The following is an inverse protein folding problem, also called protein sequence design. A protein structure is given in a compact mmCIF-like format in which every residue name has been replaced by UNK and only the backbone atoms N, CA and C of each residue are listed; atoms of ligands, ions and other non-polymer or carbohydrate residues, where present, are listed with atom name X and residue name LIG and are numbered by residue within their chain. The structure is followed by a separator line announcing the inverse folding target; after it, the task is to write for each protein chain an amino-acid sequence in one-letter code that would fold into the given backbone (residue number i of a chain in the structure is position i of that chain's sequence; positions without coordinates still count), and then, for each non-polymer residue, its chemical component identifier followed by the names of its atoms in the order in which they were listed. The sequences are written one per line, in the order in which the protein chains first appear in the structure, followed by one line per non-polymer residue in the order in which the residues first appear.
data_IF_240001260949
#
_entry.id   IF_240001260949
#
_cell.length_a   1.000
_cell.length_b   1.000
_cell.length_c   1.000
_cell.angle_alpha   90.00
_cell.angle_beta   90.00
_cell.angle_gamma   90.00
#
_symmetry.space_group_name_H-M   'P 1'
#
loop_
_entity.id
_entity.type
_entity.pdbx_description
1 polymer ?
#
# COMPACT_ATOMS: atom_id res chain seq x y z
N UNK A 1 -9.75 -17.90 6.72
CA UNK A 1 -8.36 -18.70 6.65
C UNK A 1 -7.47 -19.09 7.82
N UNK A 2 -7.50 -19.97 8.73
CA UNK A 2 -6.52 -19.60 10.22
C UNK A 2 -5.08 -19.63 9.44
N UNK A 3 -4.42 -18.71 10.06
CA UNK A 3 -2.37 -18.52 9.57
C UNK A 3 -1.84 -19.69 10.05
N UNK A 4 -2.67 -21.02 10.22
CA UNK A 4 -2.04 -22.17 10.25
C UNK A 4 -1.76 -22.56 9.07
N UNK A 5 -1.83 -22.29 7.55
CA UNK A 5 -2.35 -23.45 6.23
C UNK A 5 -1.12 -22.81 5.49
N UNK A 6 -0.74 -20.98 5.40
CA UNK A 6 0.13 -20.36 4.52
C UNK A 6 1.79 -21.02 4.29
N UNK A 7 2.20 -21.81 3.39
CA UNK A 7 3.42 -22.13 3.63
C UNK A 7 4.41 -20.53 3.25
N UNK A 8 5.82 -20.81 3.47
CA UNK A 8 6.51 -19.45 3.32
C UNK A 8 6.44 -19.31 1.68
N UNK A 9 6.45 -20.63 0.98
CA UNK A 9 6.70 -19.96 -0.54
C UNK A 9 5.54 -19.84 -1.56
N UNK A 10 4.36 -20.46 -0.85
CA UNK A 10 3.35 -19.53 -1.39
C UNK A 10 2.92 -18.39 -0.94
N UNK A 11 3.18 -17.93 0.44
CA UNK A 11 3.11 -16.72 0.51
C UNK A 11 4.16 -15.14 -0.16
N UNK A 12 5.37 -15.98 -0.45
CA UNK A 12 6.35 -15.20 -1.17
C UNK A 12 5.72 -15.11 -2.95
N UNK A 13 5.04 -16.01 -3.35
CA UNK A 13 4.19 -16.23 -4.86
C UNK A 13 3.25 -15.51 -4.67
N UNK A 14 2.36 -14.79 -3.25
CA UNK A 14 0.88 -14.68 -3.54
C UNK A 14 1.75 -12.87 -3.50
N UNK A 15 2.93 -12.46 -2.83
CA UNK A 15 3.77 -11.34 -2.70
C UNK A 15 4.31 -10.68 -4.17
N UNK A 16 4.84 -11.59 -4.72
CA UNK A 16 5.12 -11.68 -5.98
C UNK A 16 3.81 -11.15 -7.07
N UNK A 17 3.20 -12.04 -7.05
CA UNK A 17 1.57 -11.73 -7.71
C UNK A 17 1.29 -10.36 -7.40
N UNK A 18 1.15 -10.20 -6.35
CA UNK A 18 0.19 -8.58 -5.69
C UNK A 18 1.60 -7.55 -6.43
N UNK A 19 2.75 -7.44 -5.90
CA UNK A 19 3.29 -6.21 -6.93
C UNK A 19 3.53 -6.37 -8.45
N UNK A 20 3.64 -7.88 -9.34
CA UNK A 20 3.11 -7.58 -10.29
C UNK A 20 1.91 -6.72 -10.90
N UNK A 21 0.64 -7.23 -9.68
CA UNK A 21 -0.52 -6.26 -10.08
C UNK A 21 -0.36 -4.29 -9.76
N UNK A 22 1.08 -4.22 -8.77
CA UNK A 22 0.75 -2.76 -8.60
C UNK A 22 1.61 -2.27 -9.65
N UNK A 23 2.24 -3.03 -11.40
CA UNK A 23 2.12 -2.30 -12.20
C UNK A 23 1.47 -1.53 -12.77
N UNK A 24 1.53 -0.42 -12.97
CA UNK A 24 0.10 -0.10 -14.11
C UNK A 24 0.44 -0.61 -15.36
N UNK A 25 1.07 -1.21 -16.29
CA UNK A 25 0.84 -1.96 -17.17
C UNK A 25 -0.06 -3.13 -17.21
N UNK A 26 0.14 -3.95 -15.86
CA UNK A 26 -0.41 -5.14 -15.27
C UNK A 26 -1.36 -4.72 -14.62
N UNK A 27 -1.73 -3.42 -14.17
CA UNK A 27 -3.12 -3.16 -13.98
C UNK A 27 -4.37 -3.80 -14.82
N UNK A 28 -4.95 -4.66 -14.76
CA UNK A 28 -5.96 -5.02 -15.73
C UNK A 28 -6.89 -3.64 -16.39
N UNK A 29 -8.44 -4.33 -16.71
CA UNK A 29 -9.26 -3.54 -16.74
C UNK A 29 -9.77 -3.49 -15.25
N UNK A 30 -10.68 -2.30 -14.66
CA UNK A 30 -11.12 -1.70 -13.51
C UNK A 30 -11.83 -3.20 -12.94
N UNK A 31 -12.10 -3.84 -12.36
CA UNK A 31 -12.83 -4.71 -11.66
C UNK A 31 -14.25 -3.95 -11.23
N UNK A 32 -15.08 -4.07 -11.62
CA UNK A 32 -16.47 -3.92 -11.04
C UNK A 32 -16.33 -4.35 -9.55
N UNK A 33 -16.82 -3.56 -8.43
CA UNK A 33 -17.19 -4.09 -7.29
C UNK A 33 -15.77 -4.74 -6.40
N UNK A 34 -14.63 -3.97 -6.88
CA UNK A 34 -13.46 -4.99 -6.25
C UNK A 34 -13.03 -5.00 -4.69
N UNK A 35 -13.17 -6.28 -4.53
CA UNK A 35 -12.92 -7.13 -2.86
C UNK A 35 -11.29 -6.77 -3.03
N UNK A 36 -11.08 -6.10 -1.78
CA UNK A 36 -9.42 -6.61 -1.36
C UNK A 36 -8.74 -6.16 -2.83
N UNK A 37 -8.54 -5.08 -3.32
CA UNK A 37 -8.00 -4.82 -4.78
C UNK A 37 -7.39 -3.51 -4.24
N UNK A 38 -5.69 -3.46 -4.52
CA UNK A 38 -4.93 -2.31 -4.76
C UNK A 38 -5.37 -1.48 -6.39
N UNK A 39 -6.36 -0.65 -5.35
CA UNK A 39 -6.82 0.71 -6.50
C UNK A 39 -6.09 1.31 -6.89
N UNK A 40 -4.66 1.69 -6.07
CA UNK A 40 -3.69 2.84 -6.63
C UNK A 40 -2.98 2.23 -7.34
N UNK A 41 -2.43 0.90 -8.38
CA UNK A 41 -2.29 0.34 -8.67
C UNK A 41 -3.11 0.60 -10.16
N UNK A 42 -4.27 0.58 -10.75
CA UNK A 42 -5.10 1.12 -11.84
C UNK A 42 -4.59 2.82 -12.53
N UNK A 43 -3.75 2.29 -13.00
CA UNK A 43 -3.78 3.86 -13.69
C UNK A 43 -4.69 4.91 -14.12
N UNK A 44 -4.64 6.11 -13.75
CA UNK A 44 -6.25 6.90 -14.09
C UNK A 44 -6.38 7.02 -15.96
N UNK A 45 -6.55 6.01 -16.28
CA UNK A 45 -6.95 6.19 -17.74
C UNK A 45 -7.81 7.65 -18.00
N UNK A 46 -8.32 8.02 -19.00
CA UNK A 46 -8.77 9.61 -19.27
C UNK A 46 -10.06 9.65 -18.67
N UNK A 47 -10.67 7.75 -18.95
CA UNK A 47 -12.02 7.54 -18.48
C UNK A 47 -12.17 7.67 -17.44
N UNK A 48 -11.33 7.01 -16.03
CA UNK A 48 -11.09 6.88 -15.21
C UNK A 48 -10.66 7.99 -14.05
N UNK A 49 -11.02 9.08 -14.08
CA UNK A 49 -10.24 10.47 -13.55
C UNK A 49 -10.45 10.00 -11.48
N UNK A 50 -9.48 10.33 -11.46
CA UNK A 50 -9.56 10.06 -9.50
C UNK A 50 -10.73 10.90 -8.87
N UNK A 51 -10.99 10.58 -8.25
CA UNK A 51 -12.52 11.32 -7.32
C UNK A 51 -11.70 12.16 -6.55
N UNK A 52 -13.08 13.30 -7.12
CA UNK A 52 -12.54 14.56 -6.64
C UNK A 52 -12.71 14.83 -4.66
N UNK A 53 -13.34 14.35 -4.62
CA UNK A 53 -13.70 14.13 -3.13
C UNK A 53 -12.20 13.32 -1.80
N UNK A 54 -11.64 12.11 -2.94
CA UNK A 54 -10.60 11.56 -1.96
C UNK A 54 -9.33 11.28 -2.82
N UNK A 55 -9.36 11.68 -3.80
CA UNK A 55 -8.21 11.84 -5.30
C UNK A 55 -7.76 10.52 -4.95
N UNK A 56 -8.90 9.58 -4.98
CA UNK A 56 -8.16 7.71 -5.32
C UNK A 56 -8.86 7.49 -6.46
N UNK A 57 -8.51 6.48 -7.19
CA UNK A 57 -8.52 6.21 -8.63
C UNK A 57 -9.74 5.20 -8.91
N UNK A 58 -10.54 4.92 -9.86
CA UNK A 58 -11.23 3.97 -10.11
C UNK A 58 -13.22 3.77 -9.43
N UNK A 59 -13.28 5.08 -8.95
CA UNK A 59 -14.53 5.57 -8.52
C UNK A 59 -14.82 7.25 -8.57
N UNK A 60 -16.08 7.85 -8.30
CA UNK A 60 -16.35 9.67 -8.20
C UNK A 60 -17.14 9.14 -6.94
N UNK A 61 -17.22 10.70 -6.10
CA UNK A 61 -18.39 10.66 -5.21
C UNK A 61 -18.50 12.11 -5.46
N UNK A 62 -19.77 12.43 -5.54
CA UNK A 62 -20.16 13.76 -5.94
C UNK A 62 -20.27 15.02 -4.81
N UNK A 63 -20.01 14.45 -3.23
CA UNK A 63 -19.21 15.17 -2.07
C UNK A 63 -18.84 14.23 -0.88
N UNK A 64 -18.40 14.98 0.32
CA UNK A 64 -18.06 14.16 1.24
C UNK A 64 -19.16 13.89 2.24
N UNK A 65 -20.48 14.61 1.83
CA UNK A 65 -21.05 13.78 2.78
C UNK A 65 -21.66 13.15 1.97
N UNK A 66 -21.46 12.62 0.94
CA UNK A 66 -22.05 11.09 0.42
C UNK A 66 -21.07 10.32 -0.33
N UNK A 67 -20.14 10.17 0.74
CA UNK A 67 -18.51 9.05 -0.23
C UNK A 67 -18.75 7.87 0.34
N UNK A 68 -19.67 6.87 0.11
CA UNK A 68 -19.74 5.19 0.17
C UNK A 68 -19.09 4.92 -0.47
N UNK A 69 -18.84 5.51 -1.46
CA UNK A 69 -18.07 5.16 -2.68
C UNK A 69 -16.42 4.84 -2.35
N UNK A 70 -15.83 6.41 -1.76
CA UNK A 70 -14.50 6.51 -1.29
C UNK A 70 -14.63 5.49 -0.49
N UNK A 71 -15.45 5.52 0.82
CA UNK A 71 -15.00 4.50 1.77
C UNK A 71 -15.07 3.17 1.71
N UNK A 72 -15.64 2.38 0.40
CA UNK A 72 -15.53 1.44 -0.38
C UNK A 72 -14.25 0.88 -1.00
N UNK A 73 -13.73 1.91 -1.72
CA UNK A 73 -12.89 2.23 -2.20
C UNK A 73 -11.69 2.08 -1.49
N UNK A 74 -11.49 2.72 -0.15
CA UNK A 74 -10.36 2.95 1.36
C UNK A 74 -10.54 1.39 1.56
N UNK A 75 -11.71 1.12 2.00
CA UNK A 75 -11.40 -0.34 2.68
C UNK A 75 -11.16 -1.57 1.83
N UNK A 76 -11.85 -1.34 0.40
CA UNK A 76 -11.28 -2.37 -0.41
C UNK A 76 -9.58 -2.38 -0.09
N UNK A 77 -8.97 -1.30 -0.34
CA UNK A 77 -7.36 -1.42 -0.45
C UNK A 77 -7.05 -1.53 1.17
N UNK A 78 -7.19 -1.54 2.19
CA UNK A 78 -6.86 -1.55 3.66
C UNK A 78 -7.17 -3.16 3.57
N UNK A 79 -8.42 -3.41 2.85
CA UNK A 79 -8.67 -5.28 2.73
C UNK A 79 -7.33 -5.74 2.13
N UNK A 80 -6.55 -5.52 0.72
CA UNK A 80 -5.40 -5.83 0.24
C UNK A 80 -4.23 -5.60 1.19
N UNK A 81 -3.71 -5.01 1.60
CA UNK A 81 -2.78 -4.70 2.44
C UNK A 81 -2.80 -5.27 3.78
N UNK A 82 -4.34 -5.88 4.10
CA UNK A 82 -4.05 -6.98 5.02
C UNK A 82 -3.75 -8.71 4.47
N UNK A 83 -4.25 -8.44 3.63
CA UNK A 83 -3.60 -10.04 2.95
C UNK A 83 -1.96 -9.80 2.43
N UNK A 84 -1.68 -8.57 2.08
CA UNK A 84 0.16 -8.28 2.32
C UNK A 84 0.88 -8.68 3.32
N UNK A 85 -0.20 -8.39 4.44
CA UNK A 85 0.76 -7.78 5.67
C UNK A 85 0.90 -9.56 6.06
N UNK A 86 -0.28 -10.42 6.15
CA UNK A 86 -0.21 -11.76 6.05
C UNK A 86 0.87 -12.74 5.65
N UNK A 87 1.01 -12.33 4.64
CA UNK A 87 2.13 -12.78 3.35
C UNK A 87 3.60 -12.38 4.03
N UNK A 88 3.62 -11.26 4.39
CA UNK A 88 4.44 -10.50 4.54
C UNK A 88 5.01 -11.47 5.72
N UNK A 89 4.55 -11.79 6.98
CA UNK A 89 4.58 -11.79 7.91
C UNK A 89 5.13 -13.78 8.03
N UNK A 90 4.48 -14.23 6.95
CA UNK A 90 4.70 -16.01 7.11
C UNK A 90 5.87 -15.79 6.14
N UNK A 91 6.59 -15.01 4.95
CA UNK A 91 7.64 -14.97 4.46
C UNK A 91 8.57 -14.67 5.20
N UNK A 92 8.55 -13.50 5.87
CA UNK A 92 9.30 -12.69 6.65
C UNK A 92 9.76 -14.18 8.36
N UNK A 93 8.97 -14.72 8.60
CA UNK A 93 9.01 -16.12 9.71
C UNK A 93 9.71 -17.68 8.86
N UNK A 94 9.96 -17.60 7.70
CA UNK A 94 9.94 -18.93 6.96
C UNK A 94 10.74 -18.99 5.71
N UNK A 95 11.07 -17.61 5.27
CA UNK A 95 12.11 -17.99 4.03
C UNK A 95 13.45 -16.61 4.64
N UNK A 96 14.47 -16.96 4.10
CA UNK A 96 15.51 -16.16 5.24
C UNK A 96 15.73 -15.30 3.93
N UNK A 97 16.14 -15.45 2.95
CA UNK A 97 16.32 -14.14 1.81
C UNK A 97 15.47 -13.25 1.77
N UNK A 98 14.47 -13.41 2.36
CA UNK A 98 13.12 -12.71 2.24
C UNK A 98 13.17 -11.97 3.64
N UNK A 99 13.57 -12.11 4.46
CA UNK A 99 14.04 -12.12 6.01
C UNK A 99 14.84 -10.44 5.22
N UNK A 100 15.71 -10.95 5.42
CA UNK A 100 17.28 -10.26 4.80
C UNK A 100 16.79 -9.12 3.72
N UNK A 101 16.08 -9.21 3.07
CA UNK A 101 15.73 -8.30 1.94
C UNK A 101 14.69 -7.41 2.79
N UNK A 102 14.25 -8.06 3.91
CA UNK A 102 13.30 -6.64 4.30
C UNK A 102 14.04 -6.15 5.66
N UNK A 103 15.59 -6.27 5.81
CA UNK A 103 16.16 -5.95 6.72
C UNK A 103 17.36 -4.71 6.13
N UNK A 104 17.46 -5.12 5.15
CA UNK A 104 18.31 -4.78 4.02
C UNK A 104 17.74 -3.29 3.38
N UNK A 105 15.80 -3.09 3.38
CA UNK A 105 15.76 -2.46 2.31
C UNK A 105 15.80 -0.77 3.27
N UNK A 106 16.35 -0.38 2.21
CA UNK A 106 16.19 1.20 2.41
C UNK A 106 15.79 2.32 1.81
N UNK A 107 14.58 2.67 2.77
CA UNK A 107 13.30 3.56 2.58
C UNK A 107 13.81 4.49 2.05
N UNK A 108 13.26 5.42 1.25
CA UNK A 108 13.65 7.31 1.10
C UNK A 108 11.85 7.79 0.46
N UNK A 109 12.71 8.92 0.72
CA UNK A 109 11.32 10.15 0.01
C UNK A 109 10.63 9.86 -1.44
N UNK A 110 11.85 9.96 -1.85
CA UNK A 110 12.39 9.59 -3.73
C UNK A 110 11.00 8.09 -4.17
N UNK A 111 10.63 7.49 -2.86
CA UNK A 111 9.64 6.03 -3.43
C UNK A 111 8.50 6.96 -3.60
N UNK A 112 7.86 7.58 -2.60
CA UNK A 112 6.99 8.53 -2.27
C UNK A 112 6.23 8.99 -3.68
N UNK A 113 6.75 9.38 -4.57
CA UNK A 113 6.92 10.38 -5.83
C UNK A 113 7.41 9.93 -7.17
N UNK A 114 7.95 8.40 -7.03
CA UNK A 114 8.52 7.98 -8.20
C UNK A 114 7.72 6.75 -9.22
N UNK A 115 7.62 7.02 -10.00
CA UNK A 115 6.87 6.04 -11.04
C UNK A 115 7.58 4.78 -11.65
N UNK A 116 9.33 5.20 -11.50
CA UNK A 116 10.31 4.23 -12.16
C UNK A 116 10.43 3.84 -10.65
N UNK A 117 10.94 2.76 -10.10
CA UNK A 117 11.88 1.72 -9.54
C UNK A 117 13.18 1.98 -9.68
N UNK A 118 13.55 2.44 -8.71
CA UNK A 118 15.09 2.83 -8.91
C UNK A 118 16.01 1.58 -8.92
N UNK A 119 16.27 2.12 -10.20
CA UNK A 119 16.93 0.29 -10.41
C UNK A 119 17.81 -0.48 -9.31
N UNK A 120 17.32 -1.67 -8.87
CA UNK A 120 17.88 -2.14 -7.58
C UNK A 120 18.76 -2.91 -8.28
N UNK A 121 20.71 -1.91 -7.92
CA UNK A 121 21.59 -2.12 -8.72
C UNK A 121 22.34 -3.51 -8.72
N UNK A 122 22.07 -4.18 -7.32
CA UNK A 122 22.46 -5.34 -6.49
C UNK A 122 21.34 -5.84 -5.82
N UNK A 123 20.70 -7.36 -6.56
CA UNK A 123 19.24 -7.94 -5.37
C UNK A 123 19.08 -8.80 -5.95
N UNK A 124 18.36 -10.04 -5.24
CA UNK A 124 17.64 -11.05 -5.68
C UNK A 124 15.96 -10.62 -6.00
N UNK A 125 15.05 -11.59 -6.57
CA UNK A 125 14.07 -10.80 -6.68
C UNK A 125 13.10 -10.25 -5.31
N UNK A 126 13.74 -10.89 -3.77
CA UNK A 126 13.01 -10.62 -2.91
C UNK A 126 13.24 -9.20 -2.44
N UNK A 127 14.50 -8.90 -2.72
CA UNK A 127 14.61 -7.25 -2.44
C UNK A 127 13.81 -6.37 -3.62
N UNK A 128 13.73 -6.90 -4.85
CA UNK A 128 13.25 -6.46 -5.86
C UNK A 128 11.66 -6.58 -4.77
N UNK A 129 10.91 -7.72 -4.30
CA UNK A 129 9.48 -7.35 -4.12
C UNK A 129 9.59 -6.70 -2.73
N UNK A 130 10.73 -7.00 -2.24
CA UNK A 130 10.30 -6.21 -0.69
C UNK A 130 10.35 -4.43 -1.02
N UNK A 131 11.25 -3.87 -2.06
CA UNK A 131 11.10 -2.61 -2.29
C UNK A 131 10.35 -1.86 -2.89
N UNK A 132 9.56 -3.03 -3.34
CA UNK A 132 8.20 -2.29 -4.65
C UNK A 132 7.19 -2.94 -3.73
N UNK A 133 6.96 -3.14 -2.87
CA UNK A 133 5.92 -3.30 -1.37
C UNK A 133 5.88 -1.86 -0.86
N UNK A 134 7.35 -1.86 -0.25
CA UNK A 134 7.53 -0.78 0.41
C UNK A 134 7.03 0.27 -0.27
N UNK A 135 7.50 0.53 -1.57
CA UNK A 135 7.01 2.15 -2.48
C UNK A 135 5.84 2.18 -2.80
N UNK A 136 4.85 1.00 -3.30
CA UNK A 136 3.18 1.36 -2.78
C UNK A 136 2.84 1.93 -2.01
N UNK A 137 3.18 0.67 -0.84
CA UNK A 137 2.84 0.89 0.58
C UNK A 137 2.75 2.97 1.18
N UNK A 138 3.93 3.50 0.39
CA UNK A 138 4.29 4.82 0.77
C UNK A 138 3.23 5.83 -0.49
N UNK A 139 2.72 5.20 -1.34
CA UNK A 139 1.89 5.82 -2.18
C UNK A 139 0.43 5.93 -1.50
N UNK A 140 0.14 4.54 -0.43
CA UNK A 140 -0.78 4.46 -0.04
C UNK A 140 -0.94 5.12 1.06
N UNK A 141 0.24 5.44 1.78
CA UNK A 141 0.17 5.96 2.81
C UNK A 141 -0.35 7.56 3.14
N UNK A 142 0.85 7.88 1.72
CA UNK A 142 0.26 8.97 1.04
C UNK A 142 -1.08 9.76 0.99
N UNK A 143 -1.70 9.15 0.57
CA UNK A 143 -2.94 8.82 -0.58
C UNK A 143 -3.64 8.83 0.73
N UNK A 144 -3.56 8.23 1.73
CA UNK A 144 -4.62 8.59 3.24
C UNK A 144 -4.16 9.70 3.97
N UNK A 145 -3.03 9.96 4.37
CA UNK A 145 -2.11 11.54 4.87
C UNK A 145 -3.23 12.49 4.30
N UNK A 146 -3.69 13.10 2.92
CA UNK A 146 -4.03 13.41 1.98
C UNK A 146 -5.47 14.12 2.24
N UNK A 147 -6.23 12.55 2.78
CA UNK A 147 -7.82 13.13 3.43
C UNK A 147 -8.08 13.86 4.50
N UNK A 148 -6.72 13.79 5.42
CA UNK A 148 -7.07 14.60 6.30
C UNK A 148 -7.88 14.53 7.61
N UNK A 149 -8.42 15.78 7.46
CA UNK A 149 -9.46 16.04 8.11
C UNK A 149 -11.04 15.06 7.16
N UNK A 150 -11.13 15.08 6.28
CA UNK A 150 -11.91 13.98 5.22
C UNK A 150 -12.85 12.43 5.79
N UNK A 151 -11.21 12.24 6.44
CA UNK A 151 -11.61 10.66 7.15
C UNK A 151 -12.72 10.52 8.33
N UNK A 152 -13.25 11.65 8.75
CA UNK A 152 -14.32 11.65 10.23
C UNK A 152 -15.52 11.44 9.23
N UNK A 153 -15.53 12.04 7.88
CA UNK A 153 -17.15 12.37 7.09
C UNK A 153 -16.68 11.23 5.90
N UNK A 154 -15.81 10.57 5.57
CA UNK A 154 -16.20 9.13 4.51
C UNK A 154 -16.13 8.31 5.54
N UNK A 155 -15.30 7.50 6.31
CA UNK A 155 -14.94 6.62 7.11
C UNK A 155 -15.96 6.09 8.46
N UNK A 156 -16.75 5.16 8.36
CA UNK A 156 -17.95 4.68 9.54
C UNK A 156 -17.56 4.63 10.57
N UNK A 157 -16.75 5.53 11.53
CA UNK A 157 -16.59 5.93 12.89
C UNK A 157 -15.61 5.00 13.11
N UNK A 158 -14.90 4.60 14.35
CA UNK A 158 -13.67 4.67 14.79
C UNK A 158 -13.02 2.71 14.36
N UNK A 159 -14.24 2.00 14.00
CA UNK A 159 -14.07 0.34 13.59
C UNK A 159 -12.75 0.75 12.17
N UNK A 160 -13.05 1.55 11.28
CA UNK A 160 -12.44 1.48 10.03
C UNK A 160 -11.13 2.34 10.38
N UNK A 161 -10.99 3.19 10.85
CA UNK A 161 -10.05 3.84 11.68
C UNK A 161 -9.21 2.56 11.99
N UNK A 162 -9.37 2.57 13.36
CA UNK A 162 -8.70 1.51 13.88
C UNK A 162 -8.27 -0.03 12.96
N UNK A 163 -8.86 -0.10 12.10
CA UNK A 163 -8.47 -1.35 11.26
C UNK A 163 -7.29 -0.76 10.48
N UNK A 164 -7.41 0.57 9.78
CA UNK A 164 -6.27 1.32 8.95
C UNK A 164 -5.15 1.10 10.23
N UNK A 165 -4.79 1.51 11.34
CA UNK A 165 -3.76 2.46 12.62
C UNK A 165 -3.21 0.50 12.35
N UNK A 166 -4.51 -0.49 12.61
CA UNK A 166 -3.22 -1.71 12.97
C UNK A 166 -2.74 -2.20 11.89
N UNK A 167 -2.95 -2.16 10.67
CA UNK A 167 -2.09 -2.47 9.44
C UNK A 167 -1.10 -1.63 9.38
N UNK A 168 -1.25 -0.57 9.26
CA UNK A 168 -0.55 0.98 9.33
C UNK A 168 1.00 -0.17 10.44
N UNK A 169 0.92 0.37 11.54
CA UNK A 169 1.51 -0.20 12.37
C UNK A 169 2.37 -1.84 12.37
N UNK A 170 1.94 -2.14 11.49
CA UNK A 170 2.34 -3.57 11.56
C UNK A 170 3.11 -3.54 10.03
N UNK A 171 2.84 -3.05 9.06
CA UNK A 171 3.40 -2.46 8.00
C UNK A 171 4.51 -1.93 8.55
N UNK A 172 4.10 -0.92 8.93
CA UNK A 172 5.90 -0.07 9.33
C UNK A 172 6.61 -0.73 9.74
N UNK A 173 6.73 -1.79 10.54
CA UNK A 173 7.53 -2.26 11.27
C UNK A 173 7.87 -3.43 10.31
N UNK A 174 7.66 -3.98 9.04
CA UNK A 174 8.35 -5.03 8.25
C UNK A 174 8.53 -3.77 6.81
N UNK A 175 7.81 -2.78 6.71
CA UNK A 175 8.16 -2.36 5.17
C UNK A 175 8.79 -1.01 5.15
N UNK A 176 8.90 -0.69 6.58
CA UNK A 176 9.33 0.97 6.72
C UNK A 176 10.92 1.04 7.47
N UNK A 177 11.42 -0.10 8.35
CA UNK A 177 11.93 -0.27 9.09
C UNK A 177 11.68 0.49 10.52
N UNK A 178 10.28 0.03 10.89
CA UNK A 178 9.85 0.86 12.12
C UNK A 178 9.50 2.35 11.93
N UNK A 179 9.73 3.02 10.78
CA UNK A 179 9.41 4.52 10.66
C UNK A 179 8.43 4.57 9.94
N UNK A 180 7.34 6.00 10.25
CA UNK A 180 6.04 6.33 9.96
C UNK A 180 6.50 6.78 8.61
N UNK A 181 5.26 7.10 8.38
CA UNK A 181 5.29 8.05 6.95
C UNK A 181 5.65 9.43 6.82
N UNK A 182 5.23 10.29 7.99
CA UNK A 182 5.50 10.97 8.45
C UNK A 182 6.99 11.75 8.79
N UNK A 183 7.51 9.94 9.64
CA UNK A 183 8.87 10.47 9.89
C UNK A 183 10.13 10.27 8.40
N UNK A 184 9.47 9.50 7.40
CA UNK A 184 10.12 9.74 6.63
C UNK A 184 10.32 10.83 5.44
N UNK A 185 9.28 11.61 5.58
CA UNK A 185 8.41 12.54 4.97
C UNK A 185 9.88 14.33 5.51
N UNK A 186 9.67 13.93 6.99
CA UNK A 186 10.55 15.47 7.70
C UNK A 186 11.60 15.10 7.87
N UNK A 187 12.38 13.74 7.77
CA UNK A 187 13.76 13.56 7.54
C UNK A 187 14.12 13.81 6.25
N UNK A 188 13.52 13.94 5.38
CA UNK A 188 13.60 14.51 3.67
C UNK A 188 13.44 16.38 3.50
N UNK A 189 13.18 17.07 4.44
CA UNK A 189 13.14 18.58 4.68
C UNK A 189 14.15 19.12 5.41
N UNK A 190 15.38 18.89 5.42
CA UNK A 190 16.68 19.69 5.79
C UNK A 190 15.89 21.31 6.06
N UNK A 191 15.25 21.29 7.55
CA UNK A 191 15.56 22.77 8.40
C UNK A 191 15.64 24.38 6.78
N UNK A 192 14.84 24.42 6.51
CA UNK A 192 13.99 25.76 5.83
C UNK A 192 14.20 26.66 6.79
N UNK A 193 14.64 26.85 7.69
CA UNK A 193 14.55 28.64 8.41
C UNK A 193 14.98 29.26 7.80
#
# INVERSE_FOLDING_TARGET
MSESDINPDQAFTFLRNAVRAMIPSNAGSPVPNPNRANLLAQSPRASHPRCRVCAWPGHQSNNVHKASACRDAIITTIGFWEDVLANVQVSYKGHLPFQMAIQENKVTVNMIYSDAPKAIESGGMEAVIVNRLAMNYLKFQRLWASLGPKVSYIMEGDRDVIRYENITQALNDYLLAKNSYEQIVMKAEPNTR
#
